data_IF_170179778705
#
_entry.id   IF_170179778705
#
_cell.length_a   1.000
_cell.length_b   1.000
_cell.length_c   1.000
_cell.angle_alpha   90.00
_cell.angle_beta   90.00
_cell.angle_gamma   90.00
#
_symmetry.space_group_name_H-M   'P 1'
#
loop_
_entity.id
_entity.type
_entity.pdbx_description
1 polymer ?
#
# COMPACT_ATOMS: atom_id res chain seq x y z
N UNK A 1 9.55 6.15 -1.64
CA UNK A 1 8.95 7.18 -0.86
C UNK A 1 9.51 8.15 -0.55
N UNK A 2 10.07 9.49 -0.68
CA UNK A 2 10.50 10.41 0.11
C UNK A 2 9.12 11.02 0.84
N UNK A 3 8.95 11.21 1.75
CA UNK A 3 7.51 11.54 2.90
C UNK A 3 8.09 12.79 3.08
N UNK A 4 8.00 14.12 2.32
CA UNK A 4 7.95 15.70 2.70
C UNK A 4 7.03 15.76 4.07
N UNK A 5 8.01 15.98 5.27
CA UNK A 5 7.25 16.71 6.74
C UNK A 5 5.81 17.53 5.85
N UNK A 6 5.05 17.62 6.79
CA UNK A 6 4.20 19.00 6.54
C UNK A 6 4.74 20.34 7.57
N UNK A 7 5.29 21.30 7.37
CA UNK A 7 5.77 22.16 8.27
C UNK A 7 4.33 23.06 8.67
N UNK A 8 3.87 22.65 9.97
CA UNK A 8 2.72 23.73 10.43
C UNK A 8 3.72 24.87 11.03
N UNK A 9 3.02 26.00 10.29
CA UNK A 9 3.53 27.54 11.27
C UNK A 9 3.61 27.35 12.44
N UNK A 10 4.49 27.26 13.49
CA UNK A 10 4.11 27.45 15.18
C UNK A 10 3.67 28.93 15.10
N UNK A 11 2.39 29.00 15.71
CA UNK A 11 2.28 30.29 16.53
C UNK A 11 3.06 30.39 18.06
N UNK A 12 3.93 30.84 18.37
CA UNK A 12 4.66 31.23 19.76
C UNK A 12 3.73 32.08 20.84
N UNK A 13 2.83 31.13 21.78
CA UNK A 13 2.62 31.54 22.96
C UNK A 13 3.44 31.23 24.09
N UNK A 14 3.53 32.55 24.93
CA UNK A 14 4.44 32.46 25.75
C UNK A 14 4.07 31.98 27.11
N UNK A 15 4.93 31.68 27.85
CA UNK A 15 5.25 30.50 28.79
C UNK A 15 4.85 31.32 30.53
N UNK A 16 3.73 30.53 30.96
CA UNK A 16 3.43 30.83 32.78
C UNK A 16 4.07 29.35 33.20
N UNK A 17 3.82 30.03 34.06
CA UNK A 17 5.71 28.79 34.74
C UNK A 17 4.34 27.99 36.02
N UNK A 18 4.30 26.87 35.77
CA UNK A 18 4.95 25.95 36.50
C UNK A 18 3.90 25.71 37.78
N UNK A 19 2.72 24.47 37.40
CA UNK A 19 2.40 23.28 38.31
C UNK A 19 2.73 21.86 37.46
N UNK A 20 3.57 21.78 38.61
CA UNK A 20 3.93 20.17 38.26
C UNK A 20 2.39 19.27 38.13
N UNK A 21 1.74 18.77 37.17
CA UNK A 21 0.97 18.38 37.14
C UNK A 21 1.36 16.47 37.70
N UNK A 22 1.15 15.80 38.56
CA UNK A 22 1.83 14.42 38.96
C UNK A 22 0.97 13.81 37.78
N UNK A 23 1.85 12.34 37.45
CA UNK A 23 1.86 12.03 36.24
C UNK A 23 0.35 11.00 36.54
N UNK A 24 -0.52 11.36 35.27
CA UNK A 24 -2.09 11.18 34.92
C UNK A 24 -1.48 9.62 34.03
N UNK A 25 -0.24 9.14 34.01
CA UNK A 25 0.15 8.01 32.93
C UNK A 25 -1.26 6.80 33.31
N UNK A 26 -1.86 6.54 34.55
CA UNK A 26 -2.43 5.09 34.30
C UNK A 26 -4.23 5.07 33.57
N UNK A 27 -4.61 6.24 33.34
CA UNK A 27 -5.70 5.97 32.94
C UNK A 27 -5.99 6.66 31.61
N UNK A 28 -5.09 7.57 30.67
CA UNK A 28 -4.63 7.79 29.54
C UNK A 28 -4.55 7.01 28.74
N UNK A 29 -3.41 6.07 29.42
CA UNK A 29 -3.25 4.85 27.72
C UNK A 29 -4.58 4.04 27.45
N UNK A 30 -5.11 3.34 28.88
CA UNK A 30 -6.45 2.56 28.83
C UNK A 30 -7.44 3.27 27.95
N UNK A 31 -7.89 4.68 28.40
CA UNK A 31 -9.09 5.10 27.51
C UNK A 31 -8.24 5.38 25.85
N UNK A 32 -7.30 5.41 25.36
CA UNK A 32 -6.96 5.23 24.43
C UNK A 32 -7.13 3.92 23.84
N UNK A 33 -6.60 3.16 23.85
CA UNK A 33 -6.84 1.90 24.14
C UNK A 33 -7.80 1.51 23.69
N UNK A 34 -9.08 1.72 24.39
CA UNK A 34 -11.04 1.28 24.71
C UNK A 34 -11.11 2.48 23.45
N UNK A 35 -10.73 3.50 23.38
CA UNK A 35 -10.98 4.33 21.91
C UNK A 35 -10.55 3.39 20.47
N UNK A 36 -8.81 3.17 20.31
CA UNK A 36 -9.07 2.67 19.25
C UNK A 36 -9.49 1.12 19.15
N UNK A 37 -10.00 0.21 20.25
CA UNK A 37 -10.42 -1.11 19.84
C UNK A 37 -11.74 -0.28 19.61
N UNK A 38 -12.60 0.19 19.92
CA UNK A 38 -13.81 0.91 19.78
C UNK A 38 -14.05 1.01 18.04
N UNK A 39 -12.93 1.99 18.09
CA UNK A 39 -13.35 3.01 16.65
C UNK A 39 -12.99 1.70 15.46
N UNK A 40 -11.90 0.59 15.51
CA UNK A 40 -11.49 -0.47 14.72
C UNK A 40 -12.98 -1.96 14.76
N UNK A 41 -13.24 -1.69 15.79
CA UNK A 41 -14.62 -2.68 15.80
C UNK A 41 -15.85 -2.26 15.19
N UNK A 42 -15.94 -0.96 15.01
CA UNK A 42 -17.30 -0.35 14.35
C UNK A 42 -16.83 0.22 13.20
N UNK A 43 -15.50 0.59 13.25
CA UNK A 43 -15.75 0.95 11.49
C UNK A 43 -14.59 0.28 10.42
N UNK A 44 -13.47 -0.43 11.08
CA UNK A 44 -12.69 -1.13 10.08
C UNK A 44 -13.34 -2.24 9.53
N UNK A 45 -13.31 -1.99 8.12
CA UNK A 45 -14.06 -3.08 6.59
C UNK A 45 -14.35 -4.31 6.54
N UNK A 46 -13.03 -5.00 7.19
CA UNK A 46 -12.71 -6.10 6.34
C UNK A 46 -12.74 -6.85 8.35
N UNK A 47 -13.36 -6.20 9.56
CA UNK A 47 -13.14 -7.31 10.39
C UNK A 47 -13.90 -9.25 10.53
N UNK A 48 -15.17 -8.86 9.65
CA UNK A 48 -15.35 -10.05 9.69
C UNK A 48 -15.06 -11.01 9.01
N UNK A 49 -13.94 -10.35 8.08
CA UNK A 49 -13.09 -11.38 6.84
C UNK A 49 -11.94 -11.83 7.86
N UNK A 50 -11.50 -11.74 8.95
CA UNK A 50 -10.62 -11.84 9.74
C UNK A 50 -10.63 -13.17 10.66
N UNK A 51 -9.34 -13.68 11.13
CA UNK A 51 -9.85 -14.73 11.98
C UNK A 51 -9.20 -14.53 13.23
N UNK A 52 -9.09 -13.15 13.55
CA UNK A 52 -8.83 -12.16 14.90
C UNK A 52 -10.26 -12.48 15.46
N UNK A 53 -10.04 -12.99 16.48
CA UNK A 53 -11.03 -12.63 17.83
C UNK A 53 -11.12 -11.12 18.38
N UNK A 54 -11.91 -10.47 18.04
CA UNK A 54 -11.53 -8.79 18.80
C UNK A 54 -11.79 -8.90 20.11
N UNK A 55 -12.74 -9.34 20.70
CA UNK A 55 -12.97 -9.39 21.85
C UNK A 55 -11.37 -10.26 22.59
N UNK A 56 -11.00 -11.61 21.87
CA UNK A 56 -9.43 -11.51 22.49
C UNK A 56 -8.45 -10.50 22.47
N UNK A 57 -8.47 -9.68 21.16
CA UNK A 57 -8.02 -8.64 21.07
C UNK A 57 -7.80 -7.53 22.43
N UNK A 58 -9.16 -7.09 23.01
CA UNK A 58 -9.22 -6.48 23.99
C UNK A 58 -8.62 -6.82 25.37
N UNK A 59 -9.16 -8.24 25.56
CA UNK A 59 -9.03 -8.80 26.55
C UNK A 59 -6.81 -9.39 26.92
N UNK A 60 -6.25 -9.23 25.95
CA UNK A 60 -5.24 -9.03 25.92
C UNK A 60 -4.15 -8.16 25.90
N UNK A 61 -4.58 -7.08 24.97
CA UNK A 61 -3.94 -6.08 25.19
C UNK A 61 -4.03 -4.67 26.08
N UNK A 62 -5.81 -4.80 26.54
CA UNK A 62 -5.70 -3.55 27.53
C UNK A 62 -5.53 -3.80 28.81
N UNK A 63 -4.76 -5.10 29.36
CA UNK A 63 -3.93 -4.99 30.57
C UNK A 63 -2.73 -4.31 30.44
N UNK A 64 -2.12 -4.55 29.04
CA UNK A 64 -0.71 -4.16 28.69
C UNK A 64 -0.82 -2.16 28.75
N UNK A 65 -1.68 -1.93 28.03
CA UNK A 65 -2.21 -0.58 28.17
C UNK A 65 -1.97 0.03 29.73
N UNK A 66 -2.94 -0.44 30.52
CA UNK A 66 -2.70 -0.16 31.59
C UNK A 66 -1.47 -0.61 32.65
N UNK A 67 -0.80 -1.52 32.16
CA UNK A 67 0.79 -1.70 32.59
C UNK A 67 1.79 -0.84 31.58
N UNK A 68 1.68 0.58 30.46
CA UNK A 68 2.45 1.07 29.92
C UNK A 68 2.99 1.91 30.74
N UNK A 69 4.51 2.13 31.01
CA UNK A 69 5.08 3.09 31.63
C UNK A 69 5.22 4.28 30.62
N UNK A 70 5.66 4.34 29.39
CA UNK A 70 5.38 5.74 28.92
C UNK A 70 4.84 5.70 27.42
N UNK A 71 4.98 6.77 26.80
CA UNK A 71 4.01 6.76 25.16
C UNK A 71 4.44 5.52 24.29
N UNK A 72 6.04 5.50 24.10
CA UNK A 72 6.73 4.25 23.84
C UNK A 72 6.49 2.99 23.67
N UNK A 73 6.07 2.55 24.74
CA UNK A 73 5.38 0.94 25.27
C UNK A 73 4.25 1.26 24.98
N UNK A 74 3.53 2.59 24.81
CA UNK A 74 2.19 2.45 24.64
C UNK A 74 1.99 2.40 23.15
N UNK A 75 2.70 3.28 22.46
CA UNK A 75 3.14 3.37 20.79
C UNK A 75 3.12 1.83 20.38
N UNK A 76 4.06 0.73 20.85
CA UNK A 76 4.01 -0.32 20.24
C UNK A 76 3.17 -1.22 20.69
N UNK A 77 2.01 -0.97 21.75
CA UNK A 77 0.93 -1.70 21.76
C UNK A 77 -0.25 -1.16 20.77
N UNK A 78 -0.44 -0.13 20.62
CA UNK A 78 -1.04 0.56 19.42
C UNK A 78 -0.38 -0.06 18.18
N UNK A 79 0.49 -0.30 17.74
CA UNK A 79 1.35 -0.92 16.59
C UNK A 79 0.74 -2.42 16.71
N UNK A 80 1.06 -2.96 18.03
CA UNK A 80 0.86 -4.57 17.53
C UNK A 80 -1.14 -4.78 17.58
N UNK A 81 -1.64 -3.98 18.24
CA UNK A 81 -3.40 -4.00 18.15
C UNK A 81 -3.69 -4.08 16.53
N UNK A 82 -2.95 -2.96 15.69
CA UNK A 82 -3.28 -2.70 14.28
C UNK A 82 -2.73 -4.01 13.45
N UNK A 83 -1.37 -4.38 14.23
CA UNK A 83 -1.07 -5.64 13.47
C UNK A 83 -1.80 -6.56 13.56
N UNK A 84 -2.72 -6.77 14.57
CA UNK A 84 -3.67 -8.31 14.73
C UNK A 84 -4.81 -8.40 13.59
N UNK A 85 -5.09 -7.13 12.97
CA UNK A 85 -5.64 -6.93 11.39
C UNK A 85 -5.35 -7.96 10.51
N UNK A 86 -3.75 -8.00 10.06
CA UNK A 86 -3.08 -8.14 9.37
C UNK A 86 -3.17 -7.96 7.82
N UNK A 87 -3.25 -5.85 8.01
CA UNK A 87 -3.69 -5.15 6.67
C UNK A 87 -2.14 -3.94 6.80
N UNK A 88 -2.00 -4.38 5.46
CA UNK A 88 -0.82 -3.54 5.12
C UNK A 88 -1.59 -2.23 5.05
N UNK A 89 -2.71 -1.47 4.98
CA UNK A 89 -3.32 -0.19 4.88
C UNK A 89 -3.48 0.33 6.25
N UNK A 90 -3.93 -0.73 7.30
CA UNK A 90 -3.89 -0.33 8.51
C UNK A 90 -2.80 -0.57 9.53
N UNK A 91 -2.33 0.74 9.63
CA UNK A 91 -1.12 1.22 10.55
C UNK A 91 -0.73 2.18 11.07
N UNK A 92 -0.05 2.61 12.20
CA UNK A 92 0.79 4.15 12.60
C UNK A 92 0.84 4.99 11.55
N UNK A 93 0.79 6.20 11.27
CA UNK A 93 0.77 7.03 10.33
C UNK A 93 2.53 7.51 10.44
N UNK A 94 2.95 7.40 11.89
CA UNK A 94 4.68 7.61 12.22
C UNK A 94 5.09 6.58 12.72
N UNK A 95 5.40 5.75 12.65
CA UNK A 95 5.80 4.24 13.35
C UNK A 95 7.30 4.68 13.32
N UNK A 96 7.84 4.59 14.76
CA UNK A 96 9.28 5.05 15.22
C UNK A 96 10.13 4.23 14.69
N UNK A 97 11.24 4.35 14.47
CA UNK A 97 12.72 3.20 14.24
C UNK A 97 12.63 2.15 14.97
N UNK A 98 13.10 1.28 14.16
CA UNK A 98 12.87 -0.18 15.30
C UNK A 98 12.07 -0.80 15.03
N UNK A 99 10.51 -0.58 14.59
CA UNK A 99 9.05 -1.01 14.82
C UNK A 99 10.06 -1.96 13.29
N UNK A 100 8.79 -2.82 12.86
CA UNK A 100 8.63 -3.63 11.74
C UNK A 100 8.04 -2.68 10.83
N UNK A 101 8.52 -2.74 9.55
CA UNK A 101 8.04 -2.25 8.21
C UNK A 101 6.87 -3.07 8.33
N UNK A 102 5.73 -2.30 7.43
CA UNK A 102 4.59 -2.89 6.87
C UNK A 102 4.53 -2.98 5.52
N UNK A 103 4.00 -4.48 5.25
CA UNK A 103 4.05 -5.06 2.97
C UNK A 103 4.23 -4.10 2.38
N UNK A 104 3.89 -4.07 1.36
CA UNK A 104 5.31 -4.45 0.95
C UNK A 104 6.49 -3.65 0.85
N UNK A 105 7.56 -4.49 0.98
CA UNK A 105 9.17 -3.66 0.78
C UNK A 105 9.81 -4.20 -0.06
N UNK A 106 11.00 -4.01 -0.39
CA UNK A 106 12.10 -4.64 -1.20
C UNK A 106 11.47 -5.93 -2.11
N UNK A 107 11.14 -6.68 -0.99
CA UNK A 107 10.77 -8.01 -1.85
C UNK A 107 9.21 -8.61 -1.52
N UNK A 108 8.34 -9.18 -2.15
CA UNK A 108 7.52 -10.16 -2.36
C UNK A 108 7.99 -11.61 -1.60
N UNK A 109 7.16 -11.98 -0.87
CA UNK A 109 7.63 -13.51 -0.39
C UNK A 109 6.56 -14.22 -0.12
N UNK A 110 6.23 -15.47 -0.37
CA UNK A 110 5.25 -16.25 -0.04
C UNK A 110 5.93 -17.64 -0.02
N UNK A 111 4.84 -18.00 1.07
CA UNK A 111 4.75 -19.88 1.16
C UNK A 111 4.83 -20.62 0.11
N UNK A 112 5.85 -21.74 -0.05
CA UNK A 112 5.87 -22.70 -0.89
C UNK A 112 5.88 -24.22 -0.12
N UNK A 113 4.96 -24.78 0.38
CA UNK A 113 4.96 -25.86 0.73
C UNK A 113 5.42 -25.30 2.70
N UNK A 114 6.08 -26.55 2.81
CA UNK A 114 7.37 -25.81 4.50
C UNK A 114 7.90 -24.86 3.76
N UNK A 115 8.49 -24.29 3.21
CA UNK A 115 9.29 -22.92 2.81
C UNK A 115 8.56 -21.83 2.50
N UNK A 116 9.77 -20.64 3.13
CA UNK A 116 9.04 -19.39 2.24
C UNK A 116 10.17 -19.21 1.22
N UNK A 117 10.02 -18.69 0.22
CA UNK A 117 10.69 -18.12 -1.32
C UNK A 117 10.44 -16.86 -1.96
N UNK A 118 11.29 -16.41 -2.12
CA UNK A 118 11.09 -15.14 -3.15
C UNK A 118 9.98 -14.73 -4.44
N UNK A 119 8.55 -15.01 -4.11
CA UNK A 119 7.79 -14.44 -5.64
C UNK A 119 8.40 -13.44 -6.28
N UNK A 120 8.81 -12.25 -5.81
CA UNK A 120 8.51 -10.63 -6.68
C UNK A 120 10.47 -9.90 -5.92
N UNK A 121 10.85 -9.18 -6.76
CA UNK A 121 11.98 -7.72 -6.20
C UNK A 121 11.90 -6.88 -6.63
N UNK A 122 11.78 -5.77 -6.10
CA UNK A 122 11.18 -4.78 -6.62
C UNK A 122 12.35 -4.22 -7.16
N UNK A 123 12.30 -3.80 -8.60
CA UNK A 123 13.62 -2.95 -9.39
C UNK A 123 14.11 -1.57 -8.80
N UNK A 124 15.50 -2.06 -8.66
CA UNK A 124 16.35 -0.83 -7.98
C UNK A 124 16.24 -0.75 -6.44
N UNK A 125 15.62 -2.11 -5.76
CA UNK A 125 15.41 -2.43 -4.50
C UNK A 125 17.19 -2.68 -3.69
N UNK A 126 17.42 -2.68 -2.20
CA UNK A 126 18.39 -3.57 -2.17
C UNK A 126 18.56 -5.00 -2.16
N UNK A 127 16.95 -5.65 -2.17
CA UNK A 127 17.38 -6.85 -2.93
C UNK A 127 17.62 -7.35 -4.35
N UNK A 128 17.21 -6.79 -5.06
CA UNK A 128 17.94 -6.44 -6.41
C UNK A 128 19.28 -5.87 -6.45
N UNK A 129 19.90 -5.14 -5.91
CA UNK A 129 20.76 -5.48 -5.62
C UNK A 129 22.16 -5.93 -4.95
N UNK A 130 21.81 -6.89 -4.33
CA UNK A 130 21.73 -8.04 -3.46
C UNK A 130 22.12 -9.22 -4.19
N UNK A 131 21.34 -9.11 -5.49
CA UNK A 131 21.80 -10.10 -7.03
C UNK A 131 20.61 -11.35 -6.29
N UNK A 132 19.21 -11.37 -5.48
CA UNK A 132 18.90 -11.76 -5.14
C UNK A 132 17.70 -12.81 -6.31
N UNK A 133 16.86 -13.42 -6.41
CA UNK A 133 16.55 -14.33 -7.74
C UNK A 133 15.31 -14.38 -7.42
N UNK A 134 14.15 -14.53 -7.84
CA UNK A 134 12.98 -15.18 -7.84
C UNK A 134 12.92 -16.90 -7.42
N UNK A 135 12.39 -17.49 -6.59
CA UNK A 135 12.63 -19.01 -6.32
C UNK A 135 13.50 -18.94 -5.50
N UNK A 136 14.80 -18.00 -5.04
CA UNK A 136 15.02 -18.19 -3.81
C UNK A 136 14.15 -18.23 -2.79
N UNK A 137 15.06 -19.87 -1.90
CA UNK A 137 14.54 -19.83 -0.64
C UNK A 137 15.04 -19.13 0.32
N UNK A 138 14.22 -18.93 1.50
CA UNK A 138 14.37 -17.17 2.87
C UNK A 138 14.70 -18.49 3.71
N UNK A 139 16.07 -18.64 4.06
CA UNK A 139 15.98 -18.99 5.62
C UNK A 139 16.38 -18.94 6.79
N UNK A 140 16.73 -17.58 7.09
CA UNK A 140 16.85 -16.50 8.31
C UNK A 140 17.26 -14.99 7.32
N UNK A 141 16.50 -14.81 8.74
CA UNK A 141 16.48 -12.99 9.16
C UNK A 141 17.42 -12.99 9.92
N UNK A 142 18.60 -12.31 10.33
CA UNK A 142 20.05 -11.10 11.33
C UNK A 142 19.91 -12.90 11.93
N UNK A 143 19.90 -13.70 11.45
CA UNK A 143 20.60 -15.00 12.00
C UNK A 143 19.59 -15.48 12.39
N UNK A 144 18.17 -15.37 12.55
CA UNK A 144 17.15 -16.02 13.56
C UNK A 144 16.67 -16.62 12.10
N UNK A 145 15.83 -18.01 12.64
CA UNK A 145 15.43 -19.12 11.22
C UNK A 145 14.37 -18.24 11.03
N UNK A 146 13.91 -17.96 9.88
CA UNK A 146 12.44 -17.11 9.08
C UNK A 146 11.20 -17.79 9.63
N UNK A 147 10.95 -19.27 9.97
CA UNK A 147 9.45 -19.83 10.32
C UNK A 147 9.99 -18.98 12.17
N UNK A 148 10.97 -18.91 12.66
CA UNK A 148 10.66 -18.36 14.39
C UNK A 148 10.45 -17.22 13.90
N UNK A 149 11.06 -16.50 12.97
CA UNK A 149 10.86 -14.63 12.86
C UNK A 149 9.17 -14.17 12.47
N UNK A 150 8.89 -15.57 11.86
CA UNK A 150 7.16 -15.26 11.17
C UNK A 150 6.38 -15.31 12.45
N UNK A 151 7.03 -16.65 13.60
CA UNK A 151 6.14 -16.78 14.23
C UNK A 151 5.72 -15.83 15.57
N UNK A 152 7.04 -15.09 16.06
CA UNK A 152 7.36 -13.80 16.87
C UNK A 152 5.98 -12.70 16.13
N UNK A 153 5.97 -12.63 14.96
CA UNK A 153 5.64 -11.67 14.42
C UNK A 153 3.97 -11.73 14.44
N UNK A 154 3.30 -13.17 14.51
CA UNK A 154 1.98 -13.89 14.03
C UNK A 154 0.97 -13.25 15.32
N UNK A 155 -0.11 -12.68 14.37
CA UNK A 155 -1.44 -11.97 15.61
C UNK A 155 -1.69 -13.17 16.59
N UNK A 156 -1.67 -12.64 17.55
CA UNK A 156 -1.85 -13.33 19.09
C UNK A 156 -2.99 -13.93 19.27
N UNK A 157 -4.35 -13.28 18.80
CA UNK A 157 -5.24 -13.25 19.01
C UNK A 157 -6.63 -13.79 17.73
N UNK A 158 -5.48 -14.30 16.97
CA UNK A 158 -6.28 -15.62 15.75
C UNK A 158 -7.29 -16.67 16.51
N UNK A 159 -8.48 -16.84 16.24
CA UNK A 159 -9.12 -18.21 16.54
C UNK A 159 -8.73 -19.49 15.61
N UNK A 160 -8.02 -19.04 14.69
CA UNK A 160 -7.87 -20.32 14.20
C UNK A 160 -6.71 -19.49 13.12
N UNK A 161 -6.18 -20.96 11.86
CA UNK A 161 -4.80 -20.63 11.42
C UNK A 161 -5.26 -19.81 10.19
N UNK A 162 -4.60 -18.99 9.49
CA UNK A 162 -5.66 -17.89 8.15
C UNK A 162 -3.89 -17.92 7.47
N UNK A 163 -4.22 -18.40 6.08
CA UNK A 163 -3.51 -18.09 5.38
C UNK A 163 -3.28 -16.49 5.00
N UNK A 164 -4.17 -15.71 5.29
CA UNK A 164 -3.72 -14.54 4.81
C UNK A 164 -2.91 -13.63 6.19
N UNK A 165 -3.02 -14.28 7.41
CA UNK A 165 -1.78 -13.90 8.53
C UNK A 165 -0.95 -14.23 8.07
N UNK A 166 -0.43 -15.51 7.53
CA UNK A 166 0.56 -16.14 7.62
C UNK A 166 1.06 -15.12 6.15
N UNK A 167 0.71 -15.34 4.92
CA UNK A 167 1.41 -14.32 4.05
C UNK A 167 1.48 -13.07 4.70
N UNK A 168 0.57 -11.78 5.34
CA UNK A 168 0.90 -10.82 5.63
C UNK A 168 2.11 -10.54 6.31
N UNK A 169 2.65 -11.78 7.49
CA UNK A 169 3.37 -11.79 8.40
C UNK A 169 4.83 -12.31 7.75
N UNK A 170 4.78 -13.23 6.92
CA UNK A 170 6.02 -13.67 6.02
C UNK A 170 6.41 -12.05 5.43
N UNK A 171 5.57 -11.30 5.14
CA UNK A 171 6.01 -9.89 4.30
C UNK A 171 6.45 -8.91 5.16
N UNK A 172 5.86 -8.92 6.17
CA UNK A 172 6.33 -7.98 7.13
C UNK A 172 8.24 -8.59 7.76
N UNK A 173 7.84 -9.74 8.20
CA UNK A 173 9.30 -10.29 7.99
C UNK A 173 10.33 -9.89 7.52
N UNK A 174 9.90 -10.04 6.06
CA UNK A 174 11.32 -10.09 5.06
C UNK A 174 11.21 -8.59 4.74
N UNK A 175 10.56 -7.45 4.77
CA UNK A 175 10.88 -6.11 5.04
C UNK A 175 11.40 -5.80 6.48
N UNK A 176 11.67 -6.11 7.12
CA UNK A 176 12.27 -5.95 8.58
C UNK A 176 11.86 -4.56 9.11
N UNK A 177 13.05 -4.18 9.97
CA UNK A 177 12.37 -2.71 10.28
C UNK A 177 13.27 -1.64 10.54
N UNK A 178 12.11 -0.56 10.45
CA UNK A 178 12.16 0.88 10.03
C UNK A 178 13.78 1.57 10.65
N UNK A 179 14.60 2.38 9.56
CA UNK A 179 15.80 2.57 10.12
C UNK A 179 16.80 1.33 10.47
N UNK A 180 16.69 0.08 10.31
CA UNK A 180 17.46 -0.86 10.30
C UNK A 180 17.98 -1.57 9.61
N UNK A 181 19.47 -1.87 8.87
CA UNK A 181 20.03 -2.94 8.29
C UNK A 181 19.52 -4.29 8.37
N UNK A 182 19.57 -4.93 7.46
CA UNK A 182 18.96 -6.50 7.93
C UNK A 182 20.08 -7.86 7.07
N UNK A 183 20.38 -8.64 7.43
CA UNK A 183 21.04 -9.88 6.88
C UNK A 183 19.60 -10.62 6.35
N UNK A 184 20.06 -11.17 5.11
CA UNK A 184 19.15 -12.15 4.51
C UNK A 184 20.02 -13.20 4.03
N UNK A 185 19.71 -14.86 5.07
CA UNK A 185 20.59 -15.68 4.22
C UNK A 185 19.40 -17.05 3.54
N UNK A 186 19.74 -16.87 2.72
CA UNK A 186 18.98 -17.61 1.38
C UNK A 186 19.76 -19.05 0.82
N UNK A 187 18.71 -19.93 0.22
CA UNK A 187 19.53 -20.71 -0.36
C UNK A 187 18.85 -20.97 -2.48
N UNK A 188 19.39 -20.78 -2.74
CA UNK A 188 19.22 -20.74 -4.55
C UNK A 188 18.42 -22.05 -4.97
N UNK A 189 18.07 -22.26 -5.80
CA UNK A 189 17.26 -23.81 -6.25
C UNK A 189 18.71 -24.76 -7.00
N UNK A 190 19.57 -24.36 -6.83
CA UNK A 190 20.25 -25.11 -6.88
C UNK A 190 21.08 -25.79 -5.69
N UNK A 191 20.94 -25.14 -4.70
CA UNK A 191 21.19 -26.07 -3.13
C UNK A 191 22.32 -24.73 -2.33
N UNK A 192 22.91 -23.83 -3.01
CA UNK A 192 23.78 -22.93 -2.48
C UNK A 192 22.92 -21.97 -1.57
N UNK A 193 23.80 -21.80 -0.44
CA UNK A 193 23.00 -21.08 0.39
C UNK A 193 24.49 -19.96 0.71
N UNK A 194 23.55 -18.61 0.91
CA UNK A 194 24.28 -17.17 1.35
C UNK A 194 23.68 -16.77 2.11
N UNK A 195 24.66 -15.49 2.82
CA UNK A 195 23.93 -14.34 3.67
C UNK A 195 24.20 -13.42 2.72
N UNK A 196 23.53 -12.36 2.62
CA UNK A 196 23.78 -11.38 2.14
C UNK A 196 22.97 -10.10 2.91
N UNK A 197 23.90 -8.96 2.75
CA UNK A 197 23.28 -7.55 3.41
C UNK A 197 22.38 -6.89 2.77
N UNK A 198 21.30 -6.34 3.80
CA UNK A 198 20.34 -5.52 3.26
C UNK A 198 20.94 -4.16 3.56
N UNK A 199 21.82 -2.80 3.43
CA UNK A 199 21.80 -1.68 3.73
C UNK A 199 20.52 -1.11 4.00
N UNK A 200 20.36 0.59 4.48
CA UNK A 200 19.99 1.02 4.40
C UNK A 200 19.60 1.94 2.82
N UNK A 201 18.42 1.72 2.40
CA UNK A 201 18.90 2.02 0.92
C UNK A 201 17.97 3.55 1.24
N UNK A 202 18.83 4.29 0.61
CA UNK A 202 17.86 5.69 0.28
C UNK A 202 16.99 5.56 -1.19
N UNK A 203 15.92 5.72 -1.72
CA UNK A 203 15.48 5.72 -2.90
C UNK A 203 15.53 7.14 -3.24
N UNK A 204 16.29 7.25 -4.64
CA UNK A 204 16.20 8.79 -5.32
C UNK A 204 14.97 9.93 -5.22
N UNK A 205 14.98 10.68 -5.39
CA UNK A 205 13.91 11.89 -5.50
C UNK A 205 13.59 11.96 -6.95
N UNK A 206 12.65 11.38 -7.26
CA UNK A 206 11.97 11.67 -8.75
C UNK A 206 11.10 12.11 -8.85
N UNK A 207 10.57 13.01 -9.48
CA UNK A 207 9.57 13.90 -10.06
C UNK A 207 8.08 12.91 -10.14
N UNK A 208 7.28 13.34 -9.61
CA UNK A 208 5.68 12.25 -9.47
C UNK A 208 5.19 11.86 -10.62
N UNK A 209 5.66 13.05 -12.13
CA UNK A 209 5.47 12.74 -13.05
C UNK A 209 6.08 12.97 -14.10
N UNK A 210 6.66 11.76 -14.71
CA UNK A 210 8.19 11.85 -16.24
C UNK A 210 7.37 11.96 -17.28
N UNK A 211 7.52 11.96 -18.39
CA UNK A 211 7.45 11.53 -19.66
C UNK A 211 8.55 11.89 -20.69
N UNK A 212 8.20 10.84 -21.86
CA UNK A 212 9.30 10.78 -22.94
C UNK A 212 7.96 10.08 -24.32
N UNK A 213 8.44 10.52 -25.05
CA UNK A 213 8.41 9.93 -26.52
C UNK A 213 9.33 7.98 -26.54
N UNK A 214 8.47 7.37 -26.77
CA UNK A 214 8.80 5.85 -27.09
C UNK A 214 8.95 6.05 -28.64
N UNK A 215 9.62 4.64 -29.29
CA UNK A 215 9.66 4.15 -30.41
C UNK A 215 8.33 4.22 -31.07
N UNK A 216 7.83 4.35 -32.40
CA UNK A 216 6.93 3.80 -32.73
C UNK A 216 6.11 5.03 -32.62
N UNK A 217 5.99 6.53 -32.24
CA UNK A 217 5.75 7.49 -31.59
C UNK A 217 4.34 7.03 -30.27
N UNK A 218 4.79 6.17 -29.70
CA UNK A 218 3.93 5.69 -28.57
C UNK A 218 4.60 6.86 -26.91
N UNK A 219 3.42 7.81 -26.57
CA UNK A 219 3.54 8.72 -25.36
C UNK A 219 3.84 7.39 -24.28
N UNK A 220 4.63 7.66 -23.38
CA UNK A 220 5.06 7.39 -22.01
C UNK A 220 5.20 8.50 -20.98
N UNK A 221 4.12 8.02 -20.04
CA UNK A 221 3.89 9.04 -18.61
C UNK A 221 4.30 8.20 -17.34
N UNK A 222 5.19 8.15 -16.66
CA UNK A 222 5.33 7.45 -15.07
C UNK A 222 4.58 8.49 -14.27
N UNK A 223 3.70 7.79 -13.44
CA UNK A 223 2.98 8.92 -12.26
C UNK A 223 3.69 7.71 -10.88
N UNK A 224 4.34 8.30 -9.83
CA UNK A 224 4.76 7.72 -9.13
C UNK A 224 4.14 8.48 -7.91
N UNK A 225 3.49 8.97 -7.99
CA UNK A 225 1.91 8.97 -6.37
C UNK A 225 1.13 10.37 -7.06
N UNK A 226 -0.20 9.59 -6.29
CA UNK A 226 -1.04 10.59 -6.09
C UNK A 226 -1.17 11.27 -5.06
N UNK A 227 -0.07 11.64 -4.55
CA UNK A 227 -0.42 12.28 -2.77
C UNK A 227 -0.41 13.99 -3.16
N UNK A 228 0.07 14.52 -3.94
CA UNK A 228 0.32 15.96 -4.15
C UNK A 228 -0.59 16.36 -5.48
N UNK A 229 -1.75 17.27 -5.36
CA UNK A 229 -2.49 17.81 -6.50
C UNK A 229 -1.65 18.75 -7.87
N UNK A 230 -0.37 18.86 -7.71
CA UNK A 230 0.34 19.20 -8.20
C UNK A 230 0.89 17.94 -9.52
N UNK A 231 0.45 16.74 -9.08
CA UNK A 231 0.42 15.32 -9.31
C UNK A 231 -0.01 16.08 -10.63
N UNK A 232 -1.35 16.34 -11.16
CA UNK A 232 -2.62 16.18 -11.65
C UNK A 232 -2.42 17.60 -12.98
N UNK A 233 -1.19 18.58 -12.89
CA UNK A 233 -1.47 19.96 -13.38
C UNK A 233 0.11 19.01 -14.32
N UNK A 234 0.71 18.52 -13.16
CA UNK A 234 2.23 17.90 -13.88
C UNK A 234 1.83 16.98 -14.92
N UNK A 235 0.56 16.01 -14.81
CA UNK A 235 0.49 15.11 -15.73
C UNK A 235 -0.07 15.71 -16.77
N UNK A 236 -1.00 16.64 -16.87
CA UNK A 236 -1.83 17.37 -17.95
C UNK A 236 -1.07 17.67 -18.61
N UNK A 237 0.23 18.67 -18.18
CA UNK A 237 1.67 19.32 -19.19
C UNK A 237 2.25 17.89 -20.24
N UNK A 238 2.55 17.03 -19.27
CA UNK A 238 2.77 15.66 -20.08
C UNK A 238 1.94 15.30 -21.15
N UNK A 239 0.87 14.72 -21.05
CA UNK A 239 -0.06 14.56 -21.70
C UNK A 239 -0.24 15.53 -22.74
N UNK A 240 -0.53 17.52 -22.85
CA UNK A 240 -0.55 17.79 -24.09
C UNK A 240 0.74 18.18 -24.97
N UNK A 241 2.04 17.56 -24.31
CA UNK A 241 3.33 17.41 -24.79
C UNK A 241 3.37 15.65 -25.86
N UNK A 242 2.42 14.76 -25.11
CA UNK A 242 2.04 13.63 -25.87
C UNK A 242 0.92 13.40 -26.73
N UNK A 243 0.50 14.84 -26.87
CA UNK A 243 -1.27 14.77 -27.85
C UNK A 243 -0.87 14.29 -29.05
N UNK A 244 0.09 14.19 -29.62
CA UNK A 244 0.42 13.70 -31.29
C UNK A 244 0.38 11.98 -31.15
N UNK A 245 0.93 11.75 -29.75
CA UNK A 245 1.24 9.90 -29.60
C UNK A 245 0.22 9.14 -30.25
N UNK A 246 0.50 8.27 -30.83
CA UNK A 246 -0.23 7.55 -31.52
C UNK A 246 -1.04 6.21 -30.68
N UNK A 247 -0.31 6.16 -29.50
CA UNK A 247 -1.06 5.82 -28.30
C UNK A 247 -0.26 5.98 -27.12
N UNK A 248 -0.75 5.80 -25.57
CA UNK A 248 -0.22 6.32 -24.23
C UNK A 248 -0.02 5.29 -23.69
N UNK A 249 1.66 4.73 -22.77
CA UNK A 249 1.43 3.87 -22.11
C UNK A 249 1.37 5.01 -20.47
N UNK A 250 0.76 4.67 -19.72
CA UNK A 250 0.14 5.36 -18.33
C UNK A 250 1.22 4.43 -17.29
N UNK A 251 2.62 4.46 -16.76
CA UNK A 251 2.78 3.55 -15.55
C UNK A 251 2.80 4.05 -14.03
N UNK A 252 1.78 2.98 -13.28
CA UNK A 252 2.59 3.40 -12.06
C UNK A 252 2.73 2.00 -11.19
N UNK A 253 4.03 1.01 -11.98
CA UNK A 253 4.20 0.51 -11.31
C UNK A 253 5.35 0.71 -9.87
N UNK A 254 5.57 1.83 -9.70
CA UNK A 254 6.37 2.97 -8.54
C UNK A 254 5.41 3.69 -7.97
N UNK A 255 3.98 3.32 -7.97
CA UNK A 255 3.05 4.39 -7.54
C UNK A 255 2.59 3.71 -6.36
N UNK A 256 2.70 3.95 -4.57
CA UNK A 256 1.90 3.37 -3.65
C UNK A 256 0.82 3.69 -3.55
N UNK A 257 0.14 4.76 -4.39
CA UNK A 257 -1.06 5.54 -4.01
C UNK A 257 -0.97 7.30 -3.80
N UNK A 258 -2.69 7.39 -3.36
CA UNK A 258 -2.86 8.78 -2.78
C UNK A 258 -4.10 8.80 -2.91
N UNK A 259 -4.47 10.51 -2.93
CA UNK A 259 -5.85 10.77 -3.16
C UNK A 259 -6.47 10.42 -4.01
N UNK A 260 -8.11 10.02 -4.61
CA UNK A 260 -8.78 10.18 -5.41
C UNK A 260 -9.17 11.42 -6.03
N UNK A 261 -8.81 12.56 -5.06
CA UNK A 261 -8.96 13.79 -5.77
C UNK A 261 -7.37 14.28 -7.00
N UNK A 262 -6.67 13.66 -6.66
CA UNK A 262 -5.40 13.74 -8.04
C UNK A 262 -5.52 12.72 -8.75
N UNK A 263 -6.45 11.43 -8.75
CA UNK A 263 -6.21 10.93 -9.51
C UNK A 263 -7.40 10.82 -10.64
N UNK A 264 -8.82 11.33 -10.22
CA UNK A 264 -10.12 11.65 -10.71
C UNK A 264 -10.00 12.49 -11.84
N UNK A 265 -9.20 13.53 -11.45
CA UNK A 265 -8.82 14.74 -12.70
C UNK A 265 -7.96 13.93 -13.77
N UNK A 266 -6.97 13.00 -13.91
CA UNK A 266 -6.42 12.30 -14.66
C UNK A 266 -7.26 11.41 -15.35
N UNK A 267 -8.23 10.66 -14.81
CA UNK A 267 -8.80 9.94 -15.75
C UNK A 267 -9.79 10.94 -16.11
N UNK A 268 -9.80 11.83 -16.07
CA UNK A 268 -11.09 12.68 -16.82
C UNK A 268 -11.09 13.41 -18.21
N UNK A 269 -9.49 12.99 -17.98
CA UNK A 269 -8.35 12.97 -19.60
C UNK A 269 -9.13 12.61 -20.70
N UNK A 270 -9.66 11.25 -20.55
CA UNK A 270 -9.81 10.40 -21.50
C UNK A 270 -11.54 10.15 -21.45
N UNK A 271 -12.45 10.94 -21.24
CA UNK A 271 -13.80 10.70 -21.36
C UNK A 271 -14.29 11.90 -21.63
N UNK A 272 -15.47 11.95 -22.20
CA UNK A 272 -16.06 13.04 -22.91
C UNK A 272 -17.62 13.56 -22.12
N UNK A 273 -17.96 12.27 -21.55
CA UNK A 273 -19.25 12.44 -20.47
C UNK A 273 -18.97 11.81 -19.00
N UNK A 274 -19.41 12.18 -17.83
CA UNK A 274 -19.52 11.49 -16.38
C UNK A 274 -19.86 9.78 -16.58
N UNK A 275 -18.30 9.06 -16.13
CA UNK A 275 -18.85 8.04 -15.88
C UNK A 275 -18.45 7.62 -14.64
N UNK A 276 -19.23 5.87 -14.32
CA UNK A 276 -18.82 5.41 -12.84
C UNK A 276 -17.54 4.68 -12.86
N UNK A 277 -16.89 4.79 -12.20
CA UNK A 277 -15.10 4.19 -12.11
C UNK A 277 -15.03 3.15 -11.28
N UNK A 278 -16.12 3.29 -9.63
CA UNK A 278 -15.73 2.21 -8.60
C UNK A 278 -17.25 2.50 -7.79
N UNK A 279 -17.43 1.72 -7.63
CA UNK A 279 -18.62 0.85 -6.28
C UNK A 279 -17.92 0.52 -4.48
N UNK A 280 -18.66 1.64 -3.72
CA UNK A 280 -18.03 2.17 -2.40
C UNK A 280 -18.65 1.38 -1.44
N UNK A 281 -18.46 0.54 -0.10
CA UNK A 281 -19.37 0.63 0.36
C UNK A 281 -18.54 0.92 2.28
N UNK A 282 -19.18 0.76 3.41
CA UNK A 282 -18.55 1.32 4.42
C UNK A 282 -18.92 0.39 5.40
N UNK A 283 -18.79 -0.06 6.47
CA UNK A 283 -19.02 -1.11 7.63
C UNK A 283 -20.38 -0.15 8.08
N UNK A 284 -21.01 -1.56 8.12
CA UNK A 284 -22.93 -1.21 8.94
C UNK A 284 -23.56 -2.24 9.98
N UNK A 285 -22.88 -1.93 11.36
CA UNK A 285 -22.92 -3.19 12.28
C UNK A 285 -21.98 -4.22 12.17
N UNK A 286 -22.59 -5.57 11.85
CA UNK A 286 -21.73 -6.64 11.50
C UNK A 286 -21.60 -7.13 9.80
N UNK A 287 -22.20 -5.97 9.42
CA UNK A 287 -22.28 -6.10 7.75
C UNK A 287 -21.82 -4.86 6.81
N UNK A 288 -21.98 -4.56 5.99
CA UNK A 288 -21.81 -3.57 5.26
C UNK A 288 -23.13 -2.69 4.36
N UNK A 289 -23.02 -1.34 4.50
CA UNK A 289 -23.98 -0.63 4.16
C UNK A 289 -24.29 -0.82 2.34
N UNK A 290 -25.39 -0.55 2.25
CA UNK A 290 -26.26 -0.18 0.75
C UNK A 290 -24.77 0.37 -0.07
N UNK A 291 -24.30 0.11 -1.16
CA UNK A 291 -23.61 0.74 -2.07
C UNK A 291 -23.82 2.14 -2.45
N UNK A 292 -22.33 2.90 -2.64
CA UNK A 292 -22.60 3.66 -3.63
C UNK A 292 -21.95 4.07 -4.62
N UNK A 293 -22.15 4.88 -5.78
CA UNK A 293 -21.59 4.77 -6.67
C UNK A 293 -20.47 6.14 -7.16
N UNK A 294 -18.88 5.95 -7.24
CA UNK A 294 -18.54 7.16 -7.48
C UNK A 294 -17.83 7.16 -8.72
N UNK A 295 -17.87 8.36 -9.59
CA UNK A 295 -17.75 9.20 -10.53
C UNK A 295 -15.98 9.76 -11.14
N UNK A 296 -16.11 9.65 -12.48
CA UNK A 296 -15.26 10.82 -13.05
C UNK A 296 -16.31 11.81 -13.95
N UNK A 297 -15.60 12.74 -13.90
CA UNK A 297 -16.18 13.60 -15.19
C UNK A 297 -15.21 14.55 -15.67
N UNK A 298 -15.70 14.30 -17.00
CA UNK A 298 -14.53 15.20 -17.93
C UNK A 298 -13.70 16.25 -17.34
N UNK A 299 -12.73 16.47 -17.69
CA UNK A 299 -11.50 17.43 -17.64
C UNK A 299 -10.47 18.01 -18.31
N UNK A 300 -9.97 18.77 -18.86
CA UNK A 300 -9.59 19.60 -19.32
C UNK A 300 -9.42 20.49 -20.67
N UNK A 301 -8.46 20.91 -21.21
CA UNK A 301 -9.17 21.40 -22.77
C UNK A 301 -9.50 20.30 -23.52
N UNK A 302 -9.05 18.85 -23.84
CA UNK A 302 -9.24 18.23 -24.83
C UNK A 302 -9.54 16.70 -23.99
N UNK A 303 -9.98 16.15 -25.24
CA UNK A 303 -10.20 14.56 -24.61
C UNK A 303 -9.09 13.52 -25.18
N UNK A 304 -7.68 12.62 -24.44
CA UNK A 304 -7.42 11.75 -25.47
C UNK A 304 -7.99 10.62 -25.64
N UNK A 305 -8.28 10.76 -26.85
CA UNK A 305 -9.07 9.53 -27.43
C UNK A 305 -8.20 7.78 -28.05
N UNK A 306 -7.30 8.26 -28.00
CA UNK A 306 -6.06 7.25 -29.06
C UNK A 306 -5.84 6.55 -27.44
N UNK A 307 -5.86 4.92 -28.08
CA UNK A 307 -5.40 3.84 -27.31
C UNK A 307 -4.74 4.09 -26.35
N UNK A 308 -4.57 3.87 -24.84
CA UNK A 308 -4.45 3.80 -23.90
C UNK A 308 -3.96 2.43 -23.24
N UNK A 309 -2.41 2.37 -22.69
CA UNK A 309 -2.11 0.81 -22.22
C UNK A 309 -1.71 1.52 -20.78
N UNK A 310 -2.46 0.83 -18.95
CA UNK A 310 -1.77 1.35 -17.70
C UNK A 310 -1.02 -0.05 -17.52
N UNK A 311 0.10 0.47 -16.58
CA UNK A 311 1.40 -0.70 -16.43
C UNK A 311 0.99 -0.51 -14.83
N UNK A 312 0.85 -1.85 -14.35
CA UNK A 312 0.63 -2.29 -12.69
C UNK A 312 2.37 -3.42 -12.74
N UNK A 313 2.34 -3.31 -11.19
CA UNK A 313 2.91 -4.73 -10.70
C UNK A 313 2.60 -4.51 -9.23
N UNK A 314 3.02 -5.69 -8.39
CA UNK A 314 3.46 -5.75 -6.93
C UNK A 314 3.35 -4.54 -6.04
N UNK A 315 3.91 -3.12 -6.08
CA UNK A 315 4.18 -2.19 -5.40
C UNK A 315 3.19 -1.26 -6.21
N UNK A 316 2.38 -1.39 -7.26
CA UNK A 316 1.28 -0.69 -7.19
C UNK A 316 -0.18 -0.37 -6.32
N UNK A 317 0.02 0.60 -5.29
CA UNK A 317 -1.00 0.26 -4.37
C UNK A 317 -2.01 1.15 -3.65
N UNK A 318 -2.79 1.13 -3.84
CA UNK A 318 -3.91 2.32 -2.80
C UNK A 318 -4.42 2.42 -4.25
N UNK A 319 -4.56 4.16 -4.28
CA UNK A 319 -4.78 4.59 -5.34
C UNK A 319 -4.37 4.00 -6.89
N UNK A 320 -3.35 3.89 -6.56
CA UNK A 320 -2.35 3.25 -7.79
C UNK A 320 -2.80 1.62 -8.22
N UNK A 321 -3.61 1.27 -7.14
CA UNK A 321 -4.65 0.22 -7.57
C UNK A 321 -6.11 0.49 -8.34
N UNK A 322 -6.71 2.10 -7.80
CA UNK A 322 -7.89 2.47 -8.24
C UNK A 322 -7.96 3.29 -9.46
N UNK A 323 -6.72 4.02 -9.61
CA UNK A 323 -6.86 3.90 -11.24
C UNK A 323 -6.39 3.41 -11.98
N UNK A 324 -5.85 1.79 -12.47
CA UNK A 324 -5.70 1.10 -13.78
C UNK A 324 -7.17 0.18 -13.33
N UNK A 325 -7.92 0.05 -12.54
CA UNK A 325 -9.14 -0.39 -12.51
C UNK A 325 -10.34 0.71 -12.86
N UNK A 326 -10.33 1.86 -12.42
CA UNK A 326 -11.10 2.74 -13.11
C UNK A 326 -11.11 3.08 -14.55
N UNK A 327 -9.34 2.83 -15.32
CA UNK A 327 -9.21 3.68 -16.22
C UNK A 327 -10.04 2.46 -17.10
N UNK A 328 -10.06 0.77 -16.83
CA UNK A 328 -10.24 -0.26 -17.36
C UNK A 328 -12.17 0.29 -17.16
N UNK A 329 -12.24 0.64 -16.05
CA UNK A 329 -13.76 0.50 -16.14
C UNK A 329 -14.80 1.78 -17.13
N UNK A 330 -14.35 2.86 -16.68
CA UNK A 330 -14.39 3.96 -18.16
C UNK A 330 -14.54 3.57 -19.28
N UNK A 331 -13.76 2.42 -19.94
CA UNK A 331 -13.63 1.85 -21.21
C UNK A 331 -12.43 2.77 -21.92
N UNK A 332 -11.03 2.73 -21.22
CA UNK A 332 -10.51 3.91 -21.52
C UNK A 332 -8.62 2.87 -21.64
N UNK A 333 -8.25 2.35 -20.92
CA UNK A 333 -7.33 1.71 -20.70
C UNK A 333 -7.41 0.06 -20.44
N UNK A 334 -6.39 -0.55 -21.49
CA UNK A 334 -6.20 -2.11 -21.12
C UNK A 334 -5.00 -2.18 -20.05
N UNK A 335 -5.22 -2.89 -19.07
CA UNK A 335 -4.44 -3.07 -17.81
C UNK A 335 -3.10 -4.25 -18.08
N UNK A 336 -2.25 -3.97 -18.04
CA UNK A 336 -1.23 -5.04 -18.94
C UNK A 336 -0.46 -4.91 -17.04
N UNK A 337 0.18 -6.23 -17.15
CA UNK A 337 1.27 -6.09 -15.37
C UNK A 337 0.63 -7.27 -14.51
N UNK A 338 1.54 -7.14 -13.60
CA UNK A 338 1.54 -8.27 -11.96
C UNK A 338 0.00 -7.85 -11.39
N UNK A 339 -0.38 -8.78 -10.54
CA UNK A 339 -1.14 -8.45 -9.51
C UNK A 339 -0.28 -7.14 -8.64
N UNK A 340 -1.48 -6.72 -8.03
CA UNK A 340 -0.85 -5.53 -7.26
C UNK A 340 -0.93 -5.89 -5.85
N UNK A 341 -0.59 -4.80 -5.08
CA UNK A 341 -0.35 -4.90 -3.30
C UNK A 341 -1.47 -5.57 -2.98
N UNK A 342 -2.95 -5.10 -3.71
CA UNK A 342 -4.47 -5.79 -2.85
C UNK A 342 -5.06 -4.62 -1.73
N UNK A 343 -4.50 -3.50 -1.99
CA UNK A 343 -5.25 -3.11 -0.31
C UNK A 343 -6.23 -2.44 -1.10
N UNK A 344 -7.38 -3.60 -0.45
CA UNK A 344 -8.95 -3.23 -1.17
C UNK A 344 -10.00 -2.18 -0.23
N UNK A 345 -9.25 -0.97 -0.02
CA UNK A 345 -10.14 0.18 0.74
C UNK A 345 -9.56 1.30 0.99
N UNK A 346 -10.70 2.08 0.88
CA UNK A 346 -10.15 3.37 1.16
C UNK A 346 -9.96 3.80 2.35
N UNK A 347 -8.92 4.45 3.28
CA UNK A 347 -8.19 4.44 4.68
C UNK A 347 -8.93 5.84 5.26
N UNK A 348 -9.08 6.09 6.69
CA UNK A 348 -9.84 7.05 7.50
C UNK A 348 -8.60 7.28 8.80
N UNK A 349 -8.18 8.05 8.71
CA UNK A 349 -6.91 8.62 10.07
C UNK A 349 -7.73 8.23 11.36
N UNK A 350 -7.27 7.61 12.14
CA UNK A 350 -7.41 8.34 13.74
C UNK A 350 -6.82 8.79 14.27
N UNK A 351 -6.72 9.90 15.63
CA UNK A 351 -6.00 10.37 16.36
C UNK A 351 -6.99 10.36 17.75
N UNK A 352 -5.52 9.60 18.28
CA UNK A 352 -6.27 9.01 19.64
C UNK A 352 -6.45 10.45 20.38
N UNK A 353 -7.24 10.33 21.54
CA UNK A 353 -7.92 11.75 22.23
C UNK A 353 -7.11 12.44 23.41
N UNK A 354 -6.00 11.38 24.07
CA UNK A 354 -5.13 11.71 25.26
C UNK A 354 -3.73 11.52 24.59
N UNK A 355 -3.66 10.98 23.91
CA UNK A 355 -1.68 10.67 23.55
C UNK A 355 -1.24 11.18 22.14
N UNK A 356 -1.88 11.39 21.68
CA UNK A 356 -2.43 12.45 19.93
C UNK A 356 -2.16 11.04 19.15
N UNK A 357 -1.75 10.06 19.53
CA UNK A 357 -0.92 8.92 18.77
C UNK A 357 -1.62 9.24 17.29
N UNK A 358 -1.24 8.97 16.14
CA UNK A 358 -1.92 8.89 14.72
C UNK A 358 -2.05 7.25 14.10
N UNK A 359 -2.93 7.11 13.45
CA UNK A 359 -3.00 6.23 12.87
C UNK A 359 -3.62 5.82 12.35
N UNK A 360 -4.09 5.14 10.84
CA UNK A 360 -5.06 4.97 9.47
C UNK A 360 -5.72 3.84 9.80
N UNK A 361 -6.60 3.14 8.94
CA UNK A 361 -7.80 1.67 9.21
C UNK A 361 -8.16 1.75 7.79
N UNK A 362 -8.53 1.07 7.36
CA UNK A 362 -9.47 0.33 6.15
C UNK A 362 -10.84 0.74 6.41
N UNK A 363 -11.32 1.46 6.19
CA UNK A 363 -13.13 1.97 6.27
C UNK A 363 -14.12 1.54 5.51
N UNK A 364 -13.73 1.69 4.34
CA UNK A 364 -14.53 1.98 2.86
C UNK A 364 -13.97 1.06 1.78
N UNK A 365 -14.33 -0.47 1.92
CA UNK A 365 -13.86 -1.43 1.00
C UNK A 365 -14.22 -0.72 -0.64
N UNK A 366 -13.09 -0.81 -1.78
CA UNK A 366 -13.23 -0.69 -3.23
C UNK A 366 -13.54 -1.40 -3.99
N UNK A 367 -14.90 -1.61 -4.61
CA UNK A 367 -15.30 -2.71 -5.72
C UNK A 367 -14.80 -1.91 -7.35
N UNK A 368 -15.03 -2.43 -8.11
CA UNK A 368 -15.08 -2.08 -9.38
C UNK A 368 -16.73 -2.41 -9.65
N UNK A 369 -17.09 -1.64 -11.27
CA UNK A 369 -18.38 -1.12 -11.45
C UNK A 369 -19.26 -2.36 -11.61
N UNK A 370 -18.58 -3.69 -11.52
CA UNK A 370 -19.16 -4.97 -11.65
C UNK A 370 -19.59 -5.57 -9.99
N UNK A 371 -19.17 -4.90 -9.18
CA UNK A 371 -19.02 -5.05 -7.61
C UNK A 371 -18.11 -6.61 -7.27
N UNK A 372 -17.04 -6.13 -8.32
CA UNK A 372 -16.04 -6.92 -7.79
C UNK A 372 -14.78 -6.05 -6.41
N UNK A 373 -14.40 -7.42 -5.74
CA UNK A 373 -13.30 -6.18 -4.71
C UNK A 373 -12.42 -6.16 -5.38
N UNK A 374 -11.40 -4.43 -5.11
CA UNK A 374 -9.90 -4.14 -5.67
C UNK A 374 -9.43 -5.00 -5.73
N UNK A 375 -9.33 -5.66 -4.30
CA UNK A 375 -7.73 -7.04 -3.81
C UNK A 375 -8.27 -7.85 -4.66
N UNK A 376 -8.80 -8.04 -5.47
CA UNK A 376 -8.85 -9.36 -6.36
C UNK A 376 -8.78 -8.81 -7.72
N UNK A 377 -8.09 -7.63 -7.87
CA UNK A 377 -8.23 -7.31 -9.47
C UNK A 377 -7.11 -7.65 -9.67
N UNK A 378 -7.36 -8.22 -11.44
CA UNK A 378 -6.28 -8.73 -12.24
C UNK A 378 -5.94 -8.19 -13.23
N UNK A 379 -4.97 -7.92 -13.90
CA UNK A 379 -4.45 -7.33 -15.11
C UNK A 379 -5.37 -7.85 -16.43
N UNK A 380 -5.80 -7.15 -17.31
CA UNK A 380 -6.29 -7.53 -18.92
C UNK A 380 -5.84 -8.41 -19.54
N UNK A 381 -3.88 -7.76 -19.22
CA UNK A 381 -3.08 -9.08 -19.82
C UNK A 381 -2.16 -9.50 -19.03
N UNK A 382 -1.97 -10.28 -17.98
CA UNK A 382 -0.93 -10.77 -16.77
C UNK A 382 0.28 -11.03 -17.72
N UNK A 383 1.41 -10.76 -17.32
CA UNK A 383 2.63 -10.54 -17.15
C UNK A 383 3.51 -11.81 -16.34
N UNK A 384 4.16 -12.69 -16.51
CA UNK A 384 4.67 -13.27 -15.28
C UNK A 384 5.91 -12.18 -14.47
N UNK A 385 5.87 -13.18 -13.27
CA UNK A 385 7.12 -12.21 -12.57
C UNK A 385 8.34 -12.61 -13.41
N UNK A 386 9.51 -11.22 -12.72
CA UNK A 386 10.69 -11.12 -13.25
C UNK A 386 10.52 -10.80 -15.01
N UNK A 387 9.33 -10.71 -15.53
CA UNK A 387 9.30 -10.63 -17.07
C UNK A 387 9.21 -9.20 -16.97
N UNK A 388 9.51 -8.36 -18.39
CA UNK A 388 9.40 -7.28 -18.60
C UNK A 388 8.06 -6.73 -18.95
N UNK A 389 7.77 -6.52 -17.94
CA UNK A 389 6.04 -5.13 -18.30
C UNK A 389 6.07 -4.53 -19.17
N UNK A 390 7.05 -3.59 -19.57
CA UNK A 390 6.97 -2.41 -20.43
C UNK A 390 7.44 -2.78 -21.41
N UNK A 391 7.87 -4.20 -21.95
CA UNK A 391 7.70 -4.55 -22.95
C UNK A 391 6.53 -5.10 -23.65
N UNK A 392 5.57 -5.87 -22.45
CA UNK A 392 4.61 -6.70 -22.49
C UNK A 392 3.66 -5.40 -23.23
N UNK A 393 3.41 -3.95 -22.06
CA UNK A 393 2.99 -3.22 -22.85
C UNK A 393 2.83 -2.01 -24.14
N UNK A 394 4.25 -2.50 -24.71
CA UNK A 394 4.31 -1.97 -25.84
C UNK A 394 3.37 -2.60 -26.99
N UNK A 395 4.15 -4.47 -26.49
CA UNK A 395 3.08 -4.85 -27.46
C UNK A 395 1.67 -4.85 -27.57
N UNK A 396 0.98 -4.69 -26.25
CA UNK A 396 -0.64 -4.64 -26.66
C UNK A 396 -0.92 -3.03 -26.86
N UNK A 397 0.10 -1.79 -26.59
CA UNK A 397 -0.62 -1.04 -27.42
C UNK A 397 -0.60 -0.82 -28.73
N UNK A 398 1.07 -1.54 -29.16
CA UNK A 398 0.57 -1.71 -30.75
C UNK A 398 -0.61 -2.44 -31.55
N UNK A 399 -0.60 -3.41 -30.81
CA UNK A 399 -1.97 -4.55 -31.40
C UNK A 399 -3.32 -3.23 -30.91
N UNK A 400 -3.44 -2.12 -30.18
CA UNK A 400 -4.55 -1.59 -30.13
C UNK A 400 -4.64 -0.77 -30.98
N UNK A 401 -3.41 -0.22 -31.30
CA UNK A 401 -2.92 1.10 -32.67
C UNK A 401 -3.26 0.60 -33.98
N UNK A 402 -2.75 -0.95 -34.06
CA UNK A 402 -3.57 -1.65 -35.77
C UNK A 402 -4.84 -1.42 -35.80
N UNK A 403 -5.68 -1.41 -34.64
CA UNK A 403 -7.22 -1.68 -35.08
C UNK A 403 -7.99 -1.09 -35.59
N UNK A 404 -7.59 0.57 -35.06
CA UNK A 404 -7.62 1.66 -35.99
C UNK A 404 -7.52 2.35 -37.13
#
# INVERSE_FOLDING_TARGET
>A
MTRRAFCGAGIALAATPGWAAEPLHDVTFVEDFDELWRTLGERYCFLTDKQTSWDRVRSFYRPMALAAEDDAAFTDIVRRVLAELYDAHTHLSDPPDGTPRWPLFDLLAERAGDTVRIAAIESGSAAADAGLKIGDRIIAIDGRPIETVIRDLMPKCLVKPDPAADAYTINVAVAGYRGKARLLSVSSTGGTSRTVPFPIKKWPDLPDVESRMLPDGIGYIVIRSFSDTATADAFDKALANLRDASGLIIDVRENGGGDTAVARPIMGRFIRERKAYAIMRRRAGEGLSAPWTEYVNPKGPFTYSKPVVVLTNHWSGSMAEGFPMGMRDIGRATVVGTKMMGLGAAVFPIRLDRTGIQAQYSGEPVYDTKDRPRSQFVPDVEVADGSDILAAGIAEIKKAISRI
#
